data_IF_748116266373
#
_entry.id   IF_748116266373
#
_cell.length_a   1.000
_cell.length_b   1.000
_cell.length_c   1.000
_cell.angle_alpha   90.00
_cell.angle_beta   90.00
_cell.angle_gamma   90.00
#
_symmetry.space_group_name_H-M   'P 1'
#
loop_
_entity.id
_entity.type
_entity.pdbx_description
1 polymer ?
#
# COMPACT_ATOMS: atom_id res chain seq x y z
N UNK A 1 7.66 4.45 -9.06
CA UNK A 1 7.26 5.29 -10.64
C UNK A 1 7.70 4.58 -11.22
N UNK A 2 6.66 4.06 -12.57
CA UNK A 2 7.57 3.92 -13.89
C UNK A 2 6.42 4.13 -14.54
N UNK A 3 7.06 3.85 -16.45
CA UNK A 3 6.09 4.37 -17.38
C UNK A 3 4.81 3.46 -17.28
N UNK A 4 5.12 2.02 -17.08
CA UNK A 4 4.24 1.23 -17.68
C UNK A 4 4.72 -0.33 -16.42
N UNK A 5 3.40 -0.71 -15.69
CA UNK A 5 3.91 -1.58 -14.63
C UNK A 5 3.07 -3.43 -15.08
N UNK A 6 3.53 -3.87 -15.65
CA UNK A 6 3.73 -5.30 -15.72
C UNK A 6 3.07 -6.04 -14.51
N UNK A 7 2.68 -7.64 -14.19
CA UNK A 7 2.36 -8.26 -13.48
C UNK A 7 3.44 -8.67 -12.86
N UNK A 8 4.96 -9.02 -13.35
CA UNK A 8 6.22 -9.23 -13.19
C UNK A 8 6.89 -7.99 -11.96
N UNK A 9 6.56 -6.62 -12.94
CA UNK A 9 7.32 -5.51 -12.40
C UNK A 9 6.42 -5.54 -11.12
N UNK A 10 5.21 -5.66 -11.18
CA UNK A 10 4.36 -5.44 -9.58
C UNK A 10 4.47 -6.74 -8.53
N UNK A 11 5.16 -8.00 -9.21
CA UNK A 11 5.40 -8.78 -8.04
C UNK A 11 6.97 -7.95 -7.49
N UNK A 12 7.64 -8.47 -8.45
CA UNK A 12 8.85 -7.50 -7.94
C UNK A 12 9.21 -6.32 -7.03
N UNK A 13 8.41 -5.43 -6.94
CA UNK A 13 8.18 -4.46 -5.76
C UNK A 13 7.10 -4.93 -4.79
N UNK A 14 6.08 -5.75 -4.53
CA UNK A 14 5.94 -6.61 -3.71
C UNK A 14 6.53 -7.18 -2.84
N UNK A 15 7.78 -8.16 -3.61
CA UNK A 15 8.54 -8.68 -2.82
C UNK A 15 9.82 -7.25 -2.23
N UNK A 16 10.25 -6.70 -2.81
CA UNK A 16 11.10 -5.68 -2.02
C UNK A 16 10.32 -5.01 -0.95
N UNK A 17 8.52 -4.95 -0.44
CA UNK A 17 7.87 -4.30 0.39
C UNK A 17 7.87 -5.76 1.68
N UNK A 18 7.74 -6.72 0.92
CA UNK A 18 7.81 -8.08 2.04
C UNK A 18 8.94 -7.77 2.37
N UNK A 19 10.48 -7.92 2.17
CA UNK A 19 11.44 -7.26 2.65
C UNK A 19 11.88 -6.74 3.60
N UNK A 20 10.65 -5.76 3.51
CA UNK A 20 11.16 -4.19 4.39
C UNK A 20 10.09 -4.34 5.25
N UNK A 21 8.74 -5.33 5.13
CA UNK A 21 7.78 -4.95 6.25
C UNK A 21 7.08 -6.22 6.59
N UNK A 22 7.79 -7.42 6.03
CA UNK A 22 6.94 -8.59 6.27
C UNK A 22 5.73 -8.82 5.35
N UNK A 23 5.81 -10.59 5.12
CA UNK A 23 4.24 -10.63 4.02
C UNK A 23 3.13 -10.28 4.89
N UNK A 24 2.21 -9.51 4.28
CA UNK A 24 0.68 -9.53 4.17
C UNK A 24 -0.05 -10.77 4.48
N UNK A 25 -0.81 -11.00 5.23
CA UNK A 25 -1.93 -11.86 5.35
C UNK A 25 -2.76 -12.10 3.82
N UNK A 26 -3.22 -10.64 3.52
CA UNK A 26 -4.56 -11.26 2.80
C UNK A 26 -4.07 -9.63 1.70
N UNK A 27 -3.72 -9.54 0.58
CA UNK A 27 -3.79 -8.50 -0.46
C UNK A 27 -5.08 -8.28 -1.20
N UNK A 28 -5.68 -7.15 -0.79
CA UNK A 28 -6.25 -6.64 -1.83
C UNK A 28 -6.63 -5.90 -2.98
N UNK A 29 -7.43 -6.22 -3.63
CA UNK A 29 -7.56 -5.12 -4.93
C UNK A 29 -8.32 -5.55 -6.02
N UNK A 30 -8.32 -4.50 -6.81
CA UNK A 30 -9.84 -4.72 -8.01
C UNK A 30 -8.84 -6.13 -8.64
N UNK A 31 -9.66 -6.14 -9.89
CA UNK A 31 -9.75 -7.16 -10.80
C UNK A 31 -8.79 -7.11 -11.98
N UNK A 32 -7.95 -6.09 -12.22
CA UNK A 32 -7.04 -5.34 -12.90
C UNK A 32 -6.38 -6.77 -13.51
N UNK A 33 -5.99 -6.64 -14.90
CA UNK A 33 -5.03 -7.72 -15.57
C UNK A 33 -3.69 -7.53 -14.81
N UNK A 34 -2.74 -7.11 -14.59
CA UNK A 34 -2.10 -7.10 -13.48
C UNK A 34 -2.13 -8.07 -12.25
N UNK A 35 -3.22 -7.87 -11.96
CA UNK A 35 -3.39 -8.77 -10.61
C UNK A 35 -4.14 -9.89 -10.37
N UNK A 36 -4.40 -9.73 -10.91
CA UNK A 36 -5.29 -11.49 -11.73
C UNK A 36 -4.63 -11.53 -12.76
N UNK A 37 -3.57 -12.47 -12.43
CA UNK A 37 -2.06 -13.04 -13.01
C UNK A 37 -1.67 -14.49 -12.50
N UNK A 38 -1.02 -14.93 -12.76
CA UNK A 38 -0.41 -16.51 -12.55
C UNK A 38 1.15 -16.56 -11.63
N UNK A 39 1.72 -14.68 -11.90
CA UNK A 39 3.06 -14.21 -11.38
C UNK A 39 2.11 -13.90 -10.15
N UNK A 40 1.01 -13.22 -9.62
CA UNK A 40 0.25 -12.74 -8.55
C UNK A 40 0.00 -13.91 -8.09
N UNK A 41 -0.26 -15.02 -8.26
CA UNK A 41 -0.64 -16.38 -7.74
C UNK A 41 0.57 -16.97 -7.19
N UNK A 42 1.58 -17.33 -8.03
CA UNK A 42 2.91 -17.44 -7.70
C UNK A 42 3.70 -16.95 -6.50
N UNK A 43 3.61 -15.53 -6.81
CA UNK A 43 3.94 -14.81 -5.81
C UNK A 43 3.28 -14.75 -4.08
N UNK A 44 1.84 -14.94 -4.30
CA UNK A 44 1.49 -14.88 -2.72
C UNK A 44 1.56 -16.75 -2.55
N UNK A 45 1.84 -17.14 -3.35
CA UNK A 45 1.67 -18.96 -2.78
C UNK A 45 0.82 -19.03 -1.23
N UNK A 46 1.09 -19.68 -0.45
CA UNK A 46 0.45 -19.76 0.63
C UNK A 46 0.87 -18.98 1.81
N UNK A 47 1.61 -17.84 1.58
CA UNK A 47 2.10 -16.94 2.52
C UNK A 47 0.71 -15.69 2.62
N UNK A 48 0.61 -15.82 1.46
CA UNK A 48 -0.67 -14.43 1.18
C UNK A 48 -1.79 -14.64 0.73
N UNK A 49 -3.13 -14.32 1.51
CA UNK A 49 -4.07 -14.85 0.44
C UNK A 49 -4.57 -13.29 0.10
N UNK A 50 -5.25 -14.07 -1.44
CA UNK A 50 -5.51 -12.67 -2.61
C UNK A 50 -7.03 -12.51 -2.67
N UNK A 51 -7.51 -11.02 -2.15
CA UNK A 51 -9.21 -11.39 -1.97
C UNK A 51 -9.06 -9.66 -3.36
N UNK A 52 -9.79 -9.97 -3.93
CA UNK A 52 -10.36 -9.64 -5.04
C UNK A 52 -11.64 -8.52 -5.39
N UNK A 53 -11.92 -7.72 -5.33
CA UNK A 53 -13.01 -6.44 -5.56
C UNK A 53 -14.03 -7.48 -6.21
N UNK A 54 -15.54 -7.60 -6.10
CA UNK A 54 -16.13 -7.88 -6.70
C UNK A 54 -16.74 -6.63 -8.16
N UNK A 55 -16.58 -6.77 -9.30
CA UNK A 55 -17.03 -5.87 -10.05
C UNK A 55 -18.56 -5.20 -9.65
N UNK A 56 -18.63 -3.90 -9.65
CA UNK A 56 -19.68 -3.08 -9.02
C UNK A 56 -19.91 -2.61 -7.79
N UNK A 57 -19.23 -2.91 -7.09
CA UNK A 57 -18.55 -2.83 -5.59
C UNK A 57 -17.59 -2.02 -5.07
N UNK A 58 -17.38 -0.93 -5.77
CA UNK A 58 -16.27 0.02 -5.63
C UNK A 58 -16.08 0.34 -4.12
N UNK A 59 -17.24 0.56 -3.66
CA UNK A 59 -17.03 0.88 -1.83
C UNK A 59 -16.42 0.14 -1.08
N UNK A 60 -15.83 -1.21 -1.78
CA UNK A 60 -15.54 -2.34 -1.14
C UNK A 60 -14.13 -1.71 -0.77
N UNK A 61 -13.22 -0.86 -1.50
CA UNK A 61 -12.16 -0.62 -1.79
C UNK A 61 -12.28 1.38 -1.50
N UNK A 62 -13.20 1.45 -0.59
CA UNK A 62 -13.17 3.34 -0.37
C UNK A 62 -11.57 3.62 0.11
N UNK A 63 -10.53 2.64 0.83
CA UNK A 63 -9.48 3.41 1.17
C UNK A 63 -8.88 3.80 0.05
N UNK A 64 -8.11 2.80 -0.44
CA UNK A 64 -7.61 3.13 -1.73
C UNK A 64 -8.13 3.65 -2.63
N UNK A 65 -9.27 3.89 -2.99
CA UNK A 65 -10.05 4.96 -3.84
C UNK A 65 -10.00 6.42 -3.32
N UNK A 66 -9.99 6.87 -1.98
CA UNK A 66 -9.93 8.35 -1.82
C UNK A 66 -8.19 8.29 -1.41
N UNK A 67 -7.52 7.56 -1.37
CA UNK A 67 -6.53 7.84 -1.58
C UNK A 67 -5.55 7.73 -3.18
N UNK A 68 -5.96 7.49 -3.99
CA UNK A 68 -5.86 7.35 -5.36
C UNK A 68 -6.21 8.85 -6.09
N UNK A 69 -7.82 9.26 -5.19
CA UNK A 69 -8.53 10.75 -5.22
C UNK A 69 -7.17 11.65 -4.64
N UNK A 70 -6.43 11.95 -3.64
CA UNK A 70 -5.81 12.36 -3.19
C UNK A 70 -4.34 12.67 -4.00
N UNK A 71 -3.65 11.33 -4.35
CA UNK A 71 -2.43 11.62 -5.32
C UNK A 71 -2.79 12.20 -7.09
N UNK A 72 -3.88 12.00 -6.90
CA UNK A 72 -4.03 12.75 -8.19
C UNK A 72 -5.06 14.13 -8.23
N UNK A 73 -5.52 14.24 -7.11
CA UNK A 73 -5.44 15.88 -7.47
C UNK A 73 -4.60 17.05 -6.74
N UNK A 74 -3.53 16.44 -5.87
CA UNK A 74 -2.79 16.88 -4.75
C UNK A 74 -1.45 16.86 -5.98
N UNK A 75 -1.23 15.85 -7.06
CA UNK A 75 0.14 15.81 -7.27
C UNK A 75 0.07 15.58 -8.75
N UNK A 76 -0.76 14.65 -9.01
CA UNK A 76 -0.89 14.14 -10.51
C UNK A 76 -1.38 15.48 -11.77
N UNK A 77 -2.26 15.85 -11.15
CA UNK A 77 -3.33 16.91 -12.16
C UNK A 77 -2.41 18.14 -12.11
N UNK A 78 -1.80 18.27 -11.13
CA UNK A 78 -1.46 19.78 -11.02
C UNK A 78 -0.01 20.13 -11.41
N UNK A 79 0.76 19.24 -11.69
CA UNK A 79 2.21 18.49 -12.34
C UNK A 79 2.66 18.09 -13.76
N UNK A 80 3.11 18.64 -14.30
CA UNK A 80 4.04 18.39 -15.44
C UNK A 80 5.27 17.30 -15.49
N UNK A 81 5.12 16.29 -16.24
CA UNK A 81 6.21 15.73 -15.60
C UNK A 81 7.41 15.66 -16.87
N UNK A 82 8.58 16.35 -16.43
CA UNK A 82 9.43 16.28 -18.32
C UNK A 82 10.53 14.65 -18.19
N UNK A 83 10.71 14.28 -16.74
CA UNK A 83 11.04 12.75 -17.46
C UNK A 83 10.81 11.93 -15.92
N UNK A 84 10.69 10.86 -16.44
CA UNK A 84 10.70 9.73 -15.33
C UNK A 84 11.09 10.07 -14.48
N UNK A 85 12.55 10.62 -14.10
CA UNK A 85 13.02 10.67 -12.64
C UNK A 85 12.45 11.67 -11.86
N UNK A 86 12.09 12.80 -12.33
CA UNK A 86 11.42 13.75 -12.27
C UNK A 86 9.87 13.99 -11.90
N UNK A 87 9.00 13.08 -12.07
CA UNK A 87 7.84 12.05 -11.58
C UNK A 87 8.31 11.17 -10.93
N UNK A 88 9.83 10.87 -10.47
CA UNK A 88 9.90 10.08 -9.15
C UNK A 88 10.39 10.62 -8.33
N UNK A 89 10.96 12.17 -8.43
CA UNK A 89 11.06 13.12 -7.27
C UNK A 89 10.36 13.66 -6.52
N UNK A 90 8.91 14.04 -7.44
CA UNK A 90 7.78 14.74 -7.35
C UNK A 90 6.65 13.86 -6.15
N UNK A 91 6.70 13.08 -6.94
CA UNK A 91 5.70 11.61 -6.37
C UNK A 91 6.35 11.58 -5.15
N UNK A 92 7.78 11.12 -5.01
CA UNK A 92 8.28 10.75 -3.81
C UNK A 92 8.09 11.19 -2.97
N UNK A 93 8.42 12.99 -2.76
CA UNK A 93 7.68 14.32 -2.06
C UNK A 93 6.55 13.80 -1.38
N UNK A 94 5.72 14.09 -2.06
CA UNK A 94 4.12 14.16 -2.20
C UNK A 94 3.94 12.61 -0.90
N UNK A 95 4.51 11.56 -1.04
CA UNK A 95 4.23 10.36 -0.59
C UNK A 95 4.88 10.60 0.69
N UNK A 96 6.14 11.38 0.85
CA UNK A 96 6.43 11.63 2.30
C UNK A 96 5.96 12.44 3.27
N UNK A 97 5.46 13.56 2.63
CA UNK A 97 3.98 14.67 2.97
C UNK A 97 3.31 13.93 3.40
N UNK A 98 3.01 12.69 2.74
CA UNK A 98 1.14 12.47 3.05
C UNK A 98 1.60 11.33 4.17
N UNK A 99 2.76 10.36 4.72
CA UNK A 99 3.23 9.56 5.19
C UNK A 99 3.41 9.78 6.38
N UNK A 100 4.35 11.40 6.47
CA UNK A 100 5.09 11.82 8.04
C UNK A 100 4.21 13.68 8.09
N UNK A 101 3.47 14.02 7.77
CA UNK A 101 2.88 14.76 8.10
C UNK A 101 1.24 15.43 7.56
N UNK A 102 0.93 14.36 7.16
CA UNK A 102 -0.47 15.08 6.76
C UNK A 102 -1.29 13.92 7.93
N UNK A 103 -1.96 14.68 9.35
CA UNK A 103 -2.79 13.95 9.73
C UNK A 103 -4.24 13.91 9.21
N UNK A 104 -4.44 12.41 9.56
CA UNK A 104 -6.07 11.97 9.80
C UNK A 104 -6.63 11.66 10.58
N UNK A 105 -7.81 12.50 10.37
CA UNK A 105 -9.32 11.71 11.82
C UNK A 105 -9.32 10.63 11.83
N UNK A 106 -9.46 9.92 11.24
CA UNK A 106 -9.30 8.73 10.91
C UNK A 106 -8.75 7.94 11.56
N UNK A 107 -7.41 8.80 11.91
CA UNK A 107 -6.42 7.49 12.35
C UNK A 107 -6.12 8.67 14.17
N UNK A 108 -7.05 9.02 14.48
CA UNK A 108 -7.16 9.66 15.22
C UNK A 108 -6.00 11.15 15.53
N UNK A 109 -6.04 11.82 14.57
CA UNK A 109 -5.37 12.95 13.90
C UNK A 109 -3.95 12.78 13.94
N UNK A 110 -3.68 11.25 14.17
CA UNK A 110 -2.26 10.71 13.58
C UNK A 110 -1.77 10.97 12.26
N UNK A 111 0.03 11.13 11.69
CA UNK A 111 0.34 10.71 10.28
C UNK A 111 -0.03 9.40 10.00
N UNK A 112 0.18 8.49 8.71
CA UNK A 112 0.31 7.17 8.67
C UNK A 112 1.54 6.66 8.87
N UNK A 113 2.39 7.17 9.19
CA UNK A 113 3.58 6.81 10.03
C UNK A 113 3.53 6.37 11.22
N UNK A 114 3.28 7.38 12.23
CA UNK A 114 2.62 7.17 13.55
C UNK A 114 1.80 6.26 14.01
N UNK A 115 0.94 6.63 13.06
CA UNK A 115 -0.06 4.97 12.95
C UNK A 115 0.39 3.82 12.93
N UNK A 116 0.72 3.64 12.17
CA UNK A 116 1.50 2.29 11.66
C UNK A 116 2.57 1.95 12.80
N UNK A 117 3.43 2.80 13.55
CA UNK A 117 4.58 2.09 14.66
C UNK A 117 3.37 2.05 15.71
N UNK A 118 2.11 2.40 16.07
CA UNK A 118 1.46 2.29 17.09
C UNK A 118 1.31 0.72 17.24
N UNK A 119 0.64 0.46 15.45
CA UNK A 119 0.25 -0.69 15.95
C UNK A 119 1.29 -2.14 15.27
N UNK A 120 2.17 -1.56 15.06
CA UNK A 120 3.83 -2.64 15.32
C UNK A 120 4.01 -2.88 17.07
N UNK A 121 3.88 -1.80 17.92
CA UNK A 121 4.57 -1.26 19.08
C UNK A 121 3.28 -2.89 19.94
N UNK A 122 2.01 -2.12 19.46
CA UNK A 122 0.45 -3.22 20.06
C UNK A 122 0.61 -4.52 19.74
N UNK A 123 1.87 -5.20 18.88
CA UNK A 123 1.59 -6.34 18.12
C UNK A 123 2.84 -6.86 18.98
N UNK A 124 3.81 -6.38 19.14
CA UNK A 124 4.94 -6.69 20.15
C UNK A 124 4.46 -6.31 21.17
N UNK A 125 3.69 -5.77 21.84
CA UNK A 125 3.22 -6.12 23.27
C UNK A 125 2.12 -7.25 23.70
N UNK A 126 1.16 -7.61 22.21
CA UNK A 126 0.31 -8.26 22.72
C UNK A 126 1.35 -9.75 22.92
N UNK A 127 2.18 -10.15 21.63
CA UNK A 127 3.17 -11.12 21.44
C UNK A 127 3.54 -11.48 22.99
N UNK A 128 3.99 -10.53 23.62
CA UNK A 128 4.86 -10.63 25.11
C UNK A 128 3.94 -11.08 26.11
N UNK A 129 2.90 -10.68 25.88
CA UNK A 129 1.78 -10.82 27.05
C UNK A 129 1.21 -12.54 26.68
N UNK A 130 1.11 -12.98 25.68
CA UNK A 130 1.32 -14.56 25.41
C UNK A 130 2.29 -15.65 25.81
N UNK A 131 3.54 -14.80 25.65
CA UNK A 131 4.30 -15.39 26.10
C UNK A 131 4.61 -15.61 27.68
N UNK A 132 3.85 -14.68 28.23
CA UNK A 132 3.85 -15.05 29.69
C UNK A 132 2.51 -15.70 30.58
N UNK A 133 2.31 -16.09 29.86
CA UNK A 133 1.04 -17.10 30.03
C UNK A 133 0.82 -18.96 30.18
N UNK A 134 2.31 -19.06 29.22
CA UNK A 134 2.57 -20.11 29.47
C UNK A 134 4.10 -20.50 30.38
#
# INVERSE_FOLDING_TARGET
VERSITADRLTAHLEDLVAARGAPAVLRSDNGPEFISEAMADWAGTRTGLSYIPPGSPWRNGYVESFNSRIRDECLNINSFYSLLHAQVIIGDWKDEYNHHRRHSSLGYLTPAEYARQCTHQMETDDSQNVRTE
#
